data_IF_591033262424
#
_entry.id   IF_591033262424
#
_cell.length_a   1.000
_cell.length_b   1.000
_cell.length_c   1.000
_cell.angle_alpha   90.00
_cell.angle_beta   90.00
_cell.angle_gamma   90.00
#
_symmetry.space_group_name_H-M   'P 1'
#
loop_
_entity.id
_entity.type
_entity.pdbx_description
1 polymer ?
#
# COMPACT_ATOMS: atom_id res chain seq x y z
N UNK A 1 24.67 -24.29 -36.04
CA UNK A 1 23.11 -23.95 -36.27
C UNK A 1 22.57 -24.95 -35.57
N UNK A 2 22.18 -24.66 -33.83
CA UNK A 2 21.44 -23.80 -33.67
C UNK A 2 21.38 -23.48 -32.33
N UNK A 3 21.65 -21.88 -32.76
CA UNK A 3 21.28 -21.14 -30.87
C UNK A 3 19.45 -21.28 -31.02
N UNK A 4 19.26 -21.83 -29.84
CA UNK A 4 17.52 -21.55 -29.10
C UNK A 4 17.93 -21.82 -27.86
N UNK A 5 17.98 -20.75 -26.78
CA UNK A 5 16.85 -20.58 -26.07
C UNK A 5 16.54 -20.91 -24.63
N UNK A 6 17.47 -21.66 -23.67
CA UNK A 6 17.43 -22.06 -22.59
C UNK A 6 18.02 -21.79 -21.13
N UNK A 7 18.44 -20.36 -21.29
CA UNK A 7 19.42 -19.66 -20.26
C UNK A 7 18.51 -18.83 -19.13
N UNK A 8 17.09 -19.28 -19.01
CA UNK A 8 16.11 -18.61 -18.09
C UNK A 8 15.50 -19.77 -16.97
N UNK A 9 16.40 -21.17 -17.55
CA UNK A 9 15.39 -21.78 -16.59
C UNK A 9 15.70 -22.96 -16.34
N UNK A 10 17.95 -23.08 -16.63
CA UNK A 10 18.54 -24.13 -16.05
C UNK A 10 19.34 -23.83 -14.45
N UNK A 11 18.14 -24.17 -13.47
CA UNK A 11 18.54 -23.80 -12.24
C UNK A 11 20.32 -24.07 -11.41
N UNK A 12 20.58 -22.81 -11.77
CA UNK A 12 22.08 -22.59 -11.11
C UNK A 12 21.70 -21.34 -10.02
N UNK A 13 22.82 -21.04 -9.02
CA UNK A 13 22.96 -19.96 -8.08
C UNK A 13 22.75 -18.82 -8.37
N UNK A 14 22.85 -18.59 -9.96
CA UNK A 14 22.83 -17.40 -10.71
C UNK A 14 21.08 -17.20 -10.69
N UNK A 15 20.28 -17.74 -11.08
CA UNK A 15 19.06 -17.58 -11.53
C UNK A 15 18.46 -16.92 -10.09
N UNK A 16 18.69 -17.69 -9.09
CA UNK A 16 18.63 -17.24 -7.70
C UNK A 16 18.82 -15.66 -7.30
N UNK A 17 20.02 -15.10 -7.52
CA UNK A 17 20.35 -14.18 -7.66
C UNK A 17 19.90 -12.82 -8.26
N UNK A 18 19.58 -13.15 -9.61
CA UNK A 18 18.64 -12.28 -9.97
C UNK A 18 17.44 -11.87 -9.97
N UNK A 19 16.64 -13.19 -9.60
CA UNK A 19 15.18 -13.14 -9.06
C UNK A 19 14.90 -12.75 -8.03
N UNK A 20 15.80 -13.10 -6.91
CA UNK A 20 15.93 -11.99 -5.63
C UNK A 20 16.32 -10.86 -5.78
N UNK A 21 17.56 -10.34 -6.48
CA UNK A 21 17.30 -9.09 -6.94
C UNK A 21 16.57 -8.27 -7.97
N UNK A 22 15.43 -8.57 -9.06
CA UNK A 22 14.26 -8.26 -9.35
C UNK A 22 12.91 -8.41 -8.27
N UNK A 23 12.69 -9.53 -7.21
CA UNK A 23 12.13 -9.06 -5.97
C UNK A 23 12.53 -8.14 -5.25
N UNK A 24 13.77 -7.71 -4.94
CA UNK A 24 14.13 -6.67 -4.13
C UNK A 24 13.75 -5.28 -4.75
N UNK A 25 13.83 -5.45 -5.74
CA UNK A 25 13.61 -3.83 -6.63
C UNK A 25 11.88 -3.81 -6.58
N UNK A 26 10.89 -4.83 -7.02
CA UNK A 26 9.96 -4.61 -6.93
C UNK A 26 9.28 -4.11 -5.04
N UNK A 27 9.91 -4.99 -4.38
CA UNK A 27 9.67 -4.63 -2.94
C UNK A 27 10.10 -3.27 -2.96
N UNK A 28 11.36 -3.09 -2.73
CA UNK A 28 12.06 -1.22 -2.85
C UNK A 28 10.60 -0.46 -3.89
N UNK A 29 10.17 -0.39 -5.01
CA UNK A 29 9.69 0.33 -5.18
C UNK A 29 7.91 0.26 -4.52
N UNK A 30 7.71 -1.07 -4.32
CA UNK A 30 6.19 -0.77 -3.49
C UNK A 30 6.20 -0.45 -2.66
N UNK A 31 7.65 -0.09 -1.69
CA UNK A 31 7.61 0.24 -0.26
C UNK A 31 7.65 1.70 -0.15
N UNK A 32 8.33 2.13 -1.36
CA UNK A 32 8.65 3.33 -1.61
C UNK A 32 7.21 4.47 -2.28
N UNK A 33 6.75 3.77 -2.85
CA UNK A 33 5.24 4.30 -3.29
C UNK A 33 4.05 4.35 -1.63
N UNK A 34 4.18 3.25 -1.15
CA UNK A 34 3.57 3.09 -0.10
C UNK A 34 4.05 4.24 1.23
N UNK A 35 5.15 4.65 1.16
CA UNK A 35 5.45 5.56 1.75
C UNK A 35 5.61 6.72 1.66
N UNK A 36 5.04 7.06 0.39
CA UNK A 36 4.96 8.21 -0.59
C UNK A 36 3.53 8.53 -0.72
N UNK A 37 2.38 7.74 -0.28
CA UNK A 37 1.01 7.46 -0.02
C UNK A 37 0.77 7.65 1.18
N UNK A 38 1.41 7.07 2.17
CA UNK A 38 1.29 7.53 3.48
C UNK A 38 1.99 8.95 3.99
N UNK A 39 2.58 9.53 3.35
CA UNK A 39 2.66 10.92 2.81
C UNK A 39 1.68 11.92 2.60
N UNK A 40 0.59 10.95 1.64
CA UNK A 40 0.24 12.15 0.63
C UNK A 40 -1.22 11.95 1.35
N UNK A 41 -1.70 10.79 1.83
CA UNK A 41 -2.92 10.14 2.26
C UNK A 41 -3.01 11.44 3.44
N UNK A 42 -3.02 12.05 4.31
CA UNK A 42 -2.84 13.28 5.43
C UNK A 42 -3.70 14.32 4.79
N UNK A 43 -4.29 14.39 3.75
CA UNK A 43 -5.51 15.36 3.64
C UNK A 43 -6.92 14.91 3.39
N UNK A 44 -7.06 13.43 3.05
CA UNK A 44 -8.38 12.98 2.96
C UNK A 44 -8.97 11.98 3.52
N UNK A 45 -8.37 11.06 3.33
CA UNK A 45 -8.38 9.86 3.95
C UNK A 45 -7.92 10.21 5.68
N UNK A 46 -7.12 10.97 6.26
CA UNK A 46 -6.67 11.98 7.75
C UNK A 46 -8.08 11.98 8.30
N UNK A 47 -9.11 12.66 7.51
CA UNK A 47 -10.37 13.22 8.28
C UNK A 47 -11.43 11.85 8.21
N UNK A 48 -11.62 11.03 7.45
CA UNK A 48 -11.98 9.42 8.34
C UNK A 48 -11.81 8.98 9.21
N UNK A 49 -9.91 8.57 9.01
CA UNK A 49 -9.45 7.87 9.39
C UNK A 49 -8.74 8.11 11.49
N UNK A 50 -9.06 9.48 11.53
CA UNK A 50 -9.00 10.00 12.81
C UNK A 50 -10.60 9.98 13.39
N UNK A 51 -11.45 9.73 12.18
CA UNK A 51 -13.18 9.88 13.24
C UNK A 51 -13.33 8.43 13.45
N UNK A 52 -12.66 7.27 12.49
CA UNK A 52 -12.95 6.23 12.79
C UNK A 52 -11.73 5.94 14.23
N UNK A 53 -10.52 6.27 14.33
CA UNK A 53 -10.05 6.15 15.63
C UNK A 53 -10.60 6.49 16.52
N UNK A 54 -11.26 7.67 16.86
CA UNK A 54 -12.19 8.57 17.71
C UNK A 54 -13.39 7.49 17.98
N UNK A 55 -13.93 6.94 17.41
CA UNK A 55 -15.08 6.00 17.62
C UNK A 55 -14.54 4.80 18.00
N UNK A 56 -13.44 4.24 17.77
CA UNK A 56 -13.03 2.85 18.44
C UNK A 56 -12.32 3.26 19.74
N UNK A 57 -11.91 4.39 20.16
CA UNK A 57 -11.49 4.83 21.15
C UNK A 57 -12.88 5.06 22.37
N UNK A 58 -14.03 5.14 21.54
CA UNK A 58 -15.53 5.29 22.15
C UNK A 58 -15.37 6.73 22.61
N UNK A 59 -15.01 7.59 22.41
CA UNK A 59 -14.48 9.17 22.98
C UNK A 59 -15.86 9.68 22.30
N UNK A 60 -16.43 9.33 21.01
CA UNK A 60 -18.03 9.74 20.36
C UNK A 60 -18.60 8.66 20.11
N UNK A 61 -19.89 9.06 21.06
CA UNK A 61 -20.87 8.21 20.78
C UNK A 61 -21.46 7.93 18.80
N UNK A 62 -21.65 6.31 18.41
CA UNK A 62 -22.50 6.44 17.65
C UNK A 62 -23.66 7.55 16.52
N UNK A 63 -24.29 7.89 17.24
CA UNK A 63 -24.93 9.12 16.13
C UNK A 63 -23.82 10.23 16.42
N UNK A 64 -23.41 10.51 16.73
CA UNK A 64 -22.12 11.39 16.35
C UNK A 64 -21.49 11.30 15.46
N UNK A 65 -20.61 10.12 15.48
CA UNK A 65 -19.86 9.37 14.41
C UNK A 65 -20.68 9.45 12.95
N UNK A 66 -21.88 9.35 12.94
CA UNK A 66 -22.60 8.74 11.64
C UNK A 66 -22.52 10.14 10.92
N UNK A 67 -23.38 11.20 11.95
CA UNK A 67 -23.29 12.56 11.38
C UNK A 67 -22.10 12.88 10.66
N UNK A 68 -21.11 13.08 11.59
CA UNK A 68 -19.93 13.52 10.88
C UNK A 68 -19.60 13.06 9.32
N UNK A 69 -19.39 11.73 9.79
CA UNK A 69 -19.27 10.82 8.63
C UNK A 69 -19.90 11.06 7.31
N UNK A 70 -21.40 11.72 7.88
CA UNK A 70 -21.93 11.89 6.28
C UNK A 70 -21.88 13.13 5.92
N UNK A 71 -21.31 13.94 6.01
CA UNK A 71 -20.29 15.28 6.16
C UNK A 71 -19.09 15.44 5.54
N UNK A 72 -18.53 14.44 5.52
CA UNK A 72 -17.33 14.23 5.47
C UNK A 72 -17.20 13.56 3.86
N UNK A 73 -18.30 12.63 3.68
CA UNK A 73 -18.63 11.58 2.37
C UNK A 73 -18.95 12.54 1.63
N UNK A 74 -20.38 13.77 2.29
CA UNK A 74 -20.63 14.66 0.81
C UNK A 74 -20.20 15.93 1.05
N UNK A 75 -18.78 16.05 1.05
CA UNK A 75 -18.02 16.97 0.73
C UNK A 75 -17.44 17.03 -0.28
N UNK A 76 -17.33 15.85 -0.75
CA UNK A 76 -16.68 15.40 -1.81
C UNK A 76 -17.64 15.37 -3.32
#
# INVERSE_FOLDING_TARGET
MFDCGFGYTLGGPWTFLYMGLKFLLIVGVVWFIASMIKKNDKRSNSGMEILNQRYANGEIDEEEYKRKREILINKN
#
